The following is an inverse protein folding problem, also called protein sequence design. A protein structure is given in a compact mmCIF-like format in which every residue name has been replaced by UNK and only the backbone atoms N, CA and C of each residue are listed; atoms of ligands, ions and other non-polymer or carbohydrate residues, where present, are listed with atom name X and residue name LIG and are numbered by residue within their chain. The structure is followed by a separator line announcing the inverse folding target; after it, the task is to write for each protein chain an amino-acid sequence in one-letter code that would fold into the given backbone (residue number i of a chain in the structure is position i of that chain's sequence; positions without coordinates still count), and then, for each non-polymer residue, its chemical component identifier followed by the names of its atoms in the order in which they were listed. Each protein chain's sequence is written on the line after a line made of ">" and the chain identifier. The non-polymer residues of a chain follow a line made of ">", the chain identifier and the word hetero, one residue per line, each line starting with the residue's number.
data_IF_864301250434
#
_entry.id   IF_864301250434
#
_cell.length_a   1.000
_cell.length_b   1.000
_cell.length_c   1.000
_cell.angle_alpha   90.00
_cell.angle_beta   90.00
_cell.angle_gamma   90.00
#
_symmetry.space_group_name_H-M   'P 1'
#
loop_
_entity.id
_entity.type
_entity.pdbx_description
1 polymer ?
#
# COMPACT_ATOMS: atom_id res chain seq x y z
N UNK A 1 -10.43 32.90 -11.11
CA UNK A 1 -11.52 32.23 -10.27
C UNK A 1 -11.73 30.55 -10.92
N UNK A 2 -11.44 29.51 -9.95
CA UNK A 2 -11.09 28.58 -10.49
C UNK A 2 -12.51 27.98 -9.58
N UNK A 3 -13.60 28.00 -10.27
CA UNK A 3 -14.92 27.05 -8.94
C UNK A 3 -14.49 25.64 -9.54
N UNK A 4 -13.77 25.15 -8.81
CA UNK A 4 -13.86 23.22 -8.64
C UNK A 4 -15.02 23.34 -7.44
N UNK A 5 -15.94 22.43 -7.67
CA UNK A 5 -16.45 22.32 -7.04
C UNK A 5 -16.52 21.70 -5.23
N UNK A 6 -16.84 22.30 -4.60
CA UNK A 6 -16.41 21.74 -2.89
C UNK A 6 -16.94 20.33 -2.28
N UNK A 7 -17.63 19.33 -3.45
CA UNK A 7 -18.40 18.71 -3.10
C UNK A 7 -17.40 17.32 -3.18
N UNK A 8 -16.43 17.34 -4.54
CA UNK A 8 -15.89 16.06 -4.68
C UNK A 8 -14.23 16.62 -3.56
N UNK A 9 -13.87 17.26 -2.88
CA UNK A 9 -12.89 17.46 -2.10
C UNK A 9 -13.15 16.65 -0.86
N UNK A 10 -14.51 16.36 -0.37
CA UNK A 10 -14.29 15.46 0.93
C UNK A 10 -14.89 13.68 1.04
N UNK A 11 -14.73 13.29 0.12
CA UNK A 11 -14.71 11.63 -0.28
C UNK A 11 -13.40 11.04 -0.19
N UNK A 12 -12.62 11.48 -0.74
CA UNK A 12 -10.96 10.88 -0.74
C UNK A 12 -10.01 11.16 0.53
N UNK A 13 -10.52 12.26 1.36
CA UNK A 13 -9.76 12.84 2.37
C UNK A 13 -10.04 12.40 3.64
N UNK A 14 -9.92 10.88 3.96
CA UNK A 14 -10.52 9.75 5.02
C UNK A 14 -10.19 8.64 5.16
N UNK A 15 -10.35 7.68 5.76
CA UNK A 15 -9.58 6.45 6.29
C UNK A 15 -10.67 5.96 5.42
N UNK A 16 -9.93 4.95 4.65
CA UNK A 16 -10.72 4.23 3.42
C UNK A 16 -10.98 2.85 4.45
N UNK A 17 -11.15 2.15 5.84
CA UNK A 17 -11.38 1.58 6.68
C UNK A 17 -12.54 1.68 7.77
N UNK A 18 -12.13 3.36 8.13
CA UNK A 18 -13.29 3.32 9.23
C UNK A 18 -13.56 4.57 8.93
N UNK A 19 -13.50 5.61 7.47
CA UNK A 19 -14.53 6.65 7.55
C UNK A 19 -13.85 7.57 8.23
N UNK A 20 -13.14 7.99 9.16
CA UNK A 20 -12.43 8.71 10.19
C UNK A 20 -11.80 9.50 9.37
N UNK A 21 -12.01 11.48 9.31
CA UNK A 21 -11.05 12.14 9.07
C UNK A 21 -9.95 12.25 9.65
N UNK A 22 -9.90 12.27 11.33
CA UNK A 22 -8.09 12.29 12.09
C UNK A 22 -7.18 11.22 11.35
N UNK A 23 -6.52 12.19 10.72
CA UNK A 23 -5.27 11.64 10.02
C UNK A 23 -4.04 12.37 10.16
N UNK A 24 -3.18 11.50 10.29
CA UNK A 24 -2.05 12.20 10.64
C UNK A 24 -0.51 12.13 9.13
N UNK A 25 0.01 13.07 9.28
CA UNK A 25 0.81 12.44 7.67
C UNK A 25 2.50 12.68 8.80
N UNK A 26 3.22 11.41 8.69
CA UNK A 26 4.55 11.91 9.08
C UNK A 26 5.22 12.12 7.87
N UNK A 27 6.15 13.04 7.39
CA UNK A 27 7.20 13.40 6.71
C UNK A 27 8.41 13.34 7.14
N UNK A 28 9.37 12.54 6.75
CA UNK A 28 10.90 12.61 6.97
C UNK A 28 11.69 13.01 5.60
N UNK A 29 12.59 14.07 5.98
CA UNK A 29 13.37 14.40 4.88
C UNK A 29 14.91 14.33 5.05
N UNK A 30 15.20 13.06 4.17
CA UNK A 30 16.62 12.68 3.97
C UNK A 30 17.53 13.35 3.32
N UNK A 31 18.40 14.22 3.95
CA UNK A 31 19.27 14.83 2.51
C UNK A 31 20.88 13.57 2.82
N UNK A 32 21.09 13.45 1.53
CA UNK A 32 22.72 13.31 1.20
C UNK A 32 23.48 14.38 1.33
N UNK A 33 24.46 14.58 1.96
CA UNK A 33 25.75 15.61 1.62
C UNK A 33 26.96 15.15 1.76
N UNK A 34 27.34 15.26 0.59
CA UNK A 34 28.81 15.09 0.22
C UNK A 34 29.78 16.06 1.66
N UNK A 35 30.39 15.25 2.37
CA UNK A 35 31.38 16.33 3.11
C UNK A 35 32.87 16.29 2.53
N UNK A 36 33.63 17.67 3.00
CA UNK A 36 34.39 17.88 2.87
C UNK A 36 35.30 17.63 3.87
N UNK A 37 36.32 16.37 3.28
CA UNK A 37 37.32 15.59 4.55
C UNK A 37 38.35 15.87 5.03
N UNK A 38 38.73 17.71 4.74
CA UNK A 38 39.92 18.30 4.95
C UNK A 38 39.24 19.03 6.14
N UNK A 39 38.15 20.12 5.50
CA UNK A 39 37.52 21.16 6.38
C UNK A 39 36.45 20.65 7.04
N UNK A 40 35.27 19.67 7.04
CA UNK A 40 33.94 19.38 7.65
C UNK A 40 32.96 19.44 7.06
N UNK A 41 33.03 20.44 6.06
CA UNK A 41 31.97 21.51 5.40
C UNK A 41 31.25 20.67 4.46
N UNK A 42 30.09 20.85 4.18
CA UNK A 42 28.95 20.33 2.92
C UNK A 42 29.43 20.69 1.63
N UNK A 43 30.16 19.62 0.85
CA UNK A 43 30.89 20.24 0.00
C UNK A 43 29.85 20.29 -1.09
N UNK A 44 28.65 19.33 -1.59
CA UNK A 44 27.40 19.44 -2.30
C UNK A 44 26.57 18.59 -1.83
N UNK A 45 25.32 18.94 -2.04
CA UNK A 45 23.81 18.13 -1.87
C UNK A 45 24.02 17.41 -3.08
N UNK A 46 23.54 15.67 -2.89
CA UNK A 46 23.48 14.71 -3.25
C UNK A 46 22.09 14.50 -3.94
N UNK A 47 21.24 14.53 -3.00
CA UNK A 47 19.94 13.76 -3.04
C UNK A 47 19.17 13.99 -1.64
N UNK A 48 17.57 14.26 -2.46
CA UNK A 48 16.64 15.11 -1.13
C UNK A 48 15.54 14.11 -1.07
N UNK A 49 15.35 13.19 -0.12
CA UNK A 49 14.36 12.27 -0.58
C UNK A 49 13.42 12.44 0.78
N UNK A 50 12.13 12.66 -0.26
CA UNK A 50 10.95 13.26 0.80
C UNK A 50 10.19 11.58 1.19
N UNK A 51 10.12 10.96 2.08
CA UNK A 51 9.18 9.88 2.28
C UNK A 51 7.84 10.13 3.34
N UNK A 52 6.80 10.51 2.31
CA UNK A 52 5.36 10.31 3.71
C UNK A 52 4.74 9.44 3.78
N UNK A 53 4.08 9.22 4.81
CA UNK A 53 3.24 8.16 5.42
C UNK A 53 1.90 8.92 5.61
N UNK A 54 0.48 8.56 4.96
CA UNK A 54 -0.49 8.98 5.91
C UNK A 54 -1.70 8.02 6.56
N UNK A 55 -1.23 8.09 8.27
CA UNK A 55 -2.06 7.55 9.12
C UNK A 55 -3.48 7.86 9.73
N UNK A 56 -4.25 6.75 9.37
CA UNK A 56 -5.63 7.08 11.11
C UNK A 56 -5.36 6.88 11.92
N UNK A 57 -5.46 8.15 12.88
CA UNK A 57 -5.35 8.32 14.16
C UNK A 57 -6.19 6.99 14.81
N UNK A 58 -7.49 6.76 14.19
CA UNK A 58 -8.35 5.88 15.02
C UNK A 58 -8.42 4.30 14.66
N UNK A 59 -7.53 4.26 13.58
CA UNK A 59 -7.41 2.42 13.24
C UNK A 59 -6.20 2.16 13.26
N UNK A 60 -5.17 3.08 13.73
CA UNK A 60 -3.51 2.82 13.49
C UNK A 60 -3.39 2.27 11.83
N UNK A 61 -4.23 2.30 10.07
CA UNK A 61 -3.80 2.25 9.45
C UNK A 61 -3.19 3.22 8.62
N UNK A 62 -2.30 2.77 7.43
CA UNK A 62 -1.85 3.82 6.76
C UNK A 62 -2.51 3.87 5.49
N UNK A 63 -2.67 5.09 5.13
CA UNK A 63 -3.47 5.21 4.11
C UNK A 63 -2.77 5.22 2.54
N UNK A 64 -2.39 4.05 1.81
CA UNK A 64 -2.01 4.43 0.37
C UNK A 64 -2.53 5.31 -0.80
N UNK A 65 -4.13 5.46 -0.38
CA UNK A 65 -4.25 6.33 -1.22
C UNK A 65 -4.45 7.73 -1.13
N UNK A 66 -3.93 8.15 -0.22
CA UNK A 66 -3.00 9.83 -0.05
C UNK A 66 -1.29 9.95 0.12
N UNK A 67 -0.76 10.95 0.33
CA UNK A 67 0.16 10.82 -0.27
C UNK A 67 0.55 12.59 0.28
N UNK A 68 1.90 12.87 0.29
CA UNK A 68 1.98 14.28 0.39
C UNK A 68 2.83 15.54 -0.42
N UNK A 69 2.20 16.27 -1.16
CA UNK A 69 2.70 16.65 -2.11
C UNK A 69 2.74 18.53 -1.78
N UNK A 70 3.98 19.25 -2.37
CA UNK A 70 4.18 20.48 -2.05
C UNK A 70 3.26 21.18 -0.17
N UNK A 71 3.29 20.31 0.79
CA UNK A 71 3.16 20.04 2.00
C UNK A 71 2.15 19.87 2.23
N UNK A 72 0.96 19.63 1.57
CA UNK A 72 -0.31 19.01 1.45
C UNK A 72 -0.59 17.58 1.07
N UNK A 73 -1.89 17.07 1.94
CA UNK A 73 -2.22 15.88 1.47
C UNK A 73 -2.77 15.76 0.54
N UNK A 74 -2.58 14.84 -0.62
CA UNK A 74 -3.23 14.82 -1.78
C UNK A 74 -3.97 13.46 -2.34
N UNK A 75 -4.64 12.97 -3.30
CA UNK A 75 -4.88 11.84 -3.29
C UNK A 75 -4.27 11.36 -4.48
N UNK A 76 -3.94 9.88 -4.35
CA UNK A 76 -3.40 8.67 -5.35
C UNK A 76 -4.22 9.04 -6.51
N UNK A 77 -4.44 9.73 -7.69
CA UNK A 77 -5.59 9.41 -8.98
C UNK A 77 -5.76 8.08 -9.35
N UNK A 78 -4.71 6.95 -9.09
CA UNK A 78 -4.87 5.30 -9.57
C UNK A 78 -5.35 4.73 -8.64
N UNK A 79 -5.96 4.95 -7.15
CA UNK A 79 -6.30 3.93 -6.66
C UNK A 79 -7.17 4.77 -4.90
N UNK A 80 -7.42 6.17 -5.24
CA UNK A 80 -7.70 6.84 -4.32
C UNK A 80 -9.65 6.36 -4.33
N UNK A 81 -9.97 6.17 -5.47
CA UNK A 81 -11.59 5.85 -5.97
C UNK A 81 -11.85 4.69 -5.60
N UNK A 82 -10.90 3.67 -5.38
CA UNK A 82 -11.16 2.20 -5.35
C UNK A 82 -11.00 1.72 -3.67
N UNK A 83 -9.92 2.82 -3.02
CA UNK A 83 -9.94 2.45 -1.88
C UNK A 83 -11.04 2.76 -1.17
N UNK A 84 -11.43 4.23 -1.32
CA UNK A 84 -12.47 4.61 -0.41
C UNK A 84 -13.82 4.72 -0.86
N UNK A 85 -14.04 4.50 -1.93
CA UNK A 85 -15.71 4.26 -2.50
C UNK A 85 -15.59 2.58 -2.52
N UNK A 86 -14.45 1.45 -2.84
CA UNK A 86 -14.57 0.19 -2.95
C UNK A 86 -15.02 -0.70 -1.67
N UNK A 87 -14.82 -1.85 -1.28
CA UNK A 87 -15.51 -3.06 -0.68
C UNK A 87 -14.31 -4.02 -0.63
N UNK A 88 -13.66 -4.45 0.62
CA UNK A 88 -12.81 -5.19 1.02
C UNK A 88 -12.99 -6.81 -0.14
N UNK A 89 -11.77 -6.96 -0.87
CA UNK A 89 -11.83 -8.33 -0.95
C UNK A 89 -10.98 -9.31 -0.22
N UNK A 90 -10.87 -10.41 -0.12
CA UNK A 90 -9.75 -11.40 0.22
C UNK A 90 -9.69 -12.12 -0.72
N UNK A 91 -8.95 -12.16 -1.45
CA UNK A 91 -7.97 -13.67 -2.31
C UNK A 91 -7.26 -14.75 -1.48
N UNK A 92 -7.38 -15.60 -1.90
CA UNK A 92 -6.37 -17.17 -1.55
C UNK A 92 -5.69 -16.64 -3.27
N UNK A 93 -4.32 -16.53 -3.39
CA UNK A 93 -3.68 -16.63 -4.66
C UNK A 93 -2.66 -17.20 -4.53
N UNK A 94 -1.61 -17.95 -5.65
CA UNK A 94 -0.18 -18.47 -5.63
C UNK A 94 0.07 -17.60 -6.76
N UNK A 95 1.63 -16.85 -6.46
CA UNK A 95 2.60 -16.15 -7.43
C UNK A 95 3.72 -17.01 -7.47
N UNK A 96 4.08 -17.22 -9.12
CA UNK A 96 5.09 -18.23 -9.11
C UNK A 96 5.84 -16.49 -9.60
N UNK A 97 7.42 -16.98 -9.13
CA UNK A 97 8.40 -16.30 -9.61
C UNK A 97 10.10 -16.45 -9.16
N UNK A 98 10.73 -15.42 -9.91
CA UNK A 98 12.32 -16.34 -10.02
C UNK A 98 12.62 -15.94 -8.38
N UNK A 99 13.68 -16.99 -8.24
CA UNK A 99 14.10 -16.71 -6.57
C UNK A 99 14.89 -14.99 -6.61
N UNK A 100 15.63 -14.58 -8.09
CA UNK A 100 16.40 -13.41 -7.74
C UNK A 100 15.94 -12.65 -7.52
N UNK A 101 14.26 -12.46 -7.70
CA UNK A 101 13.58 -11.61 -6.95
C UNK A 101 13.12 -11.52 -5.82
N UNK A 102 13.54 -12.66 -4.63
CA UNK A 102 13.07 -12.87 -3.20
C UNK A 102 14.70 -12.29 -2.55
N UNK A 103 14.70 -11.14 -1.80
CA UNK A 103 15.95 -11.66 -0.99
C UNK A 103 16.36 -12.10 -0.36
N UNK A 104 15.06 -12.95 0.83
CA UNK A 104 15.53 -13.45 1.98
C UNK A 104 13.88 -14.46 1.80
N UNK A 105 14.24 -15.49 1.86
CA UNK A 105 12.50 -16.27 2.27
C UNK A 105 13.07 -17.05 3.48
N UNK A 106 13.85 -16.55 4.30
CA UNK A 106 13.46 -17.24 6.03
C UNK A 106 13.81 -16.10 6.68
N UNK A 107 13.50 -16.40 8.11
CA UNK A 107 13.91 -15.10 9.11
C UNK A 107 12.79 -14.33 9.83
N UNK A 108 13.00 -13.40 10.26
CA UNK A 108 11.98 -12.09 10.46
C UNK A 108 11.31 -11.18 9.23
N UNK A 109 12.21 -11.21 8.36
CA UNK A 109 11.88 -10.04 7.13
C UNK A 109 11.31 -11.30 6.09
N UNK A 110 11.44 -12.39 5.96
CA UNK A 110 10.84 -13.82 4.67
C UNK A 110 9.33 -13.20 4.38
N UNK A 111 8.36 -12.78 5.06
CA UNK A 111 6.98 -12.62 4.61
C UNK A 111 6.89 -11.30 3.86
N UNK A 112 7.82 -10.36 4.43
CA UNK A 112 8.09 -9.10 3.29
C UNK A 112 8.72 -9.07 2.12
N UNK A 113 10.15 -9.76 2.20
CA UNK A 113 10.47 -10.10 0.81
C UNK A 113 10.08 -11.38 -0.16
N UNK A 114 8.98 -11.82 0.68
CA UNK A 114 8.75 -12.68 -0.44
C UNK A 114 7.08 -12.01 -0.73
N UNK A 115 6.42 -11.10 0.00
CA UNK A 115 5.24 -10.16 -0.68
C UNK A 115 5.91 -9.22 -1.18
N UNK A 116 6.81 -8.76 -1.26
CA UNK A 116 7.63 -7.71 -2.06
C UNK A 116 8.07 -8.78 -3.71
N UNK A 117 8.51 -9.66 -3.52
CA UNK A 117 8.82 -10.26 -4.77
C UNK A 117 7.43 -10.92 -5.43
N UNK A 118 6.28 -11.01 -4.66
CA UNK A 118 5.36 -11.67 -5.27
C UNK A 118 4.46 -10.08 -6.12
N UNK A 119 4.37 -9.56 -5.24
CA UNK A 119 3.43 -8.56 -5.18
C UNK A 119 3.81 -7.08 -5.50
N UNK A 120 5.39 -6.99 -5.34
CA UNK A 120 5.73 -5.17 -5.58
C UNK A 120 5.36 -4.43 -4.22
N UNK A 121 5.40 -3.16 -4.88
CA UNK A 121 5.05 -2.02 -4.18
C UNK A 121 3.51 -2.22 -3.55
N UNK A 122 2.71 -2.96 -4.48
CA UNK A 122 1.23 -2.55 -4.48
C UNK A 122 0.47 -3.35 -3.58
N UNK A 123 1.67 -4.86 -2.74
CA UNK A 123 1.46 -5.86 -2.06
C UNK A 123 1.92 -5.45 -0.57
N UNK A 124 3.24 -4.18 -0.23
CA UNK A 124 4.07 -4.06 0.61
C UNK A 124 2.84 -2.43 1.09
N UNK A 125 2.24 -2.02 0.02
CA UNK A 125 1.45 -0.41 0.56
C UNK A 125 0.30 -0.36 0.97
N UNK A 126 -0.38 -1.68 -0.36
CA UNK A 126 -1.62 -1.43 -0.59
C UNK A 126 -2.83 -2.08 0.26
N UNK A 127 -1.75 -3.84 0.07
CA UNK A 127 -2.54 -5.26 0.59
C UNK A 127 -2.48 -5.13 1.53
N UNK A 128 -3.31 -5.71 2.43
CA UNK A 128 -3.09 -6.85 3.60
C UNK A 128 -2.68 -8.04 3.09
N UNK A 129 -1.39 -8.67 3.04
CA UNK A 129 -0.81 -9.74 3.00
C UNK A 129 -0.08 -10.51 3.89
N UNK A 130 -0.71 -11.63 3.73
CA UNK A 130 0.15 -13.06 4.61
C UNK A 130 0.34 -14.16 3.55
N UNK A 131 1.81 -14.19 3.80
CA UNK A 131 2.28 -15.32 3.06
C UNK A 131 2.06 -16.53 4.22
N UNK A 132 0.86 -17.93 3.61
CA UNK A 132 1.15 -18.37 4.30
C UNK A 132 2.18 -19.29 4.03
N UNK A 133 2.55 -19.87 3.07
CA UNK A 133 3.99 -20.82 2.75
C UNK A 133 4.31 -20.20 1.13
N UNK A 134 5.57 -21.08 1.51
CA UNK A 134 5.89 -21.08 0.40
C UNK A 134 6.73 -22.42 -0.31
N UNK A 135 7.02 -22.39 -1.67
CA UNK A 135 8.02 -23.71 -1.69
C UNK A 135 8.91 -23.35 -2.93
N UNK A 136 10.37 -23.72 -2.81
CA UNK A 136 11.25 -23.64 -4.32
C UNK A 136 10.83 -24.58 -4.91
N UNK A 137 11.07 -24.16 -6.43
CA UNK A 137 10.45 -25.61 -7.49
C UNK A 137 11.59 -24.92 -8.97
N UNK A 138 12.78 -25.62 -8.66
CA UNK A 138 14.01 -25.15 -9.43
C UNK A 138 14.43 -23.86 -9.38
N UNK A 139 14.62 -22.92 -10.08
CA UNK A 139 15.15 -21.33 -9.91
C UNK A 139 13.92 -20.38 -9.56
N UNK A 140 12.92 -21.05 -9.06
CA UNK A 140 11.26 -20.30 -9.09
C UNK A 140 10.77 -20.49 -7.83
N UNK A 141 10.16 -19.41 -7.02
CA UNK A 141 9.62 -19.42 -5.99
C UNK A 141 8.37 -19.77 -5.97
N UNK A 142 7.33 -20.37 -5.65
CA UNK A 142 6.20 -20.24 -5.74
C UNK A 142 5.88 -20.00 -4.30
N UNK A 143 5.36 -18.45 -4.23
CA UNK A 143 4.37 -17.72 -3.08
C UNK A 143 2.84 -18.00 -2.81
N UNK A 144 2.76 -18.46 -1.79
CA UNK A 144 1.11 -18.85 -1.34
C UNK A 144 0.69 -18.03 -0.66
N UNK A 145 -0.27 -17.30 -0.93
CA UNK A 145 -0.87 -15.42 0.37
C UNK A 145 -2.18 -15.72 -0.04
N UNK A 146 -2.70 -15.37 1.72
CA UNK A 146 -3.78 -14.35 1.39
C UNK A 146 -3.50 -13.03 1.74
N UNK A 147 -4.70 -12.52 0.53
CA UNK A 147 -4.40 -11.11 -0.05
C UNK A 147 -5.45 -10.28 0.59
N UNK A 148 -5.98 -9.25 1.19
CA UNK A 148 -6.91 -8.60 1.24
C UNK A 148 -6.62 -7.02 0.48
N UNK A 149 -7.78 -6.74 -0.43
CA UNK A 149 -7.23 -5.76 -0.99
C UNK A 149 -8.72 -4.72 -1.07
N UNK A 150 -8.52 -3.65 -0.86
CA UNK A 150 -10.06 -3.27 -1.47
C UNK A 150 -10.17 -2.63 -3.54
N UNK A 151 -11.44 -3.24 -3.85
CA UNK A 151 -11.84 -2.61 -5.30
C UNK A 151 -13.29 -2.16 -4.88
N UNK A 152 -13.92 -2.01 -6.23
CA UNK A 152 -15.29 -1.60 -6.40
C UNK A 152 -15.90 -2.42 -6.54
N UNK A 153 -15.69 -3.80 -7.52
CA UNK A 153 -16.23 -4.63 -8.43
C UNK A 153 -15.43 -6.12 -8.15
N UNK A 154 -15.27 -7.31 -8.33
CA UNK A 154 -14.63 -8.18 -8.34
C UNK A 154 -13.42 -8.16 -9.32
N UNK A 155 -14.17 -8.03 -10.42
CA UNK A 155 -13.21 -7.88 -11.46
C UNK A 155 -12.03 -6.89 -11.54
N UNK A 156 -12.62 -5.97 -10.89
CA UNK A 156 -11.65 -4.39 -10.65
C UNK A 156 -10.43 -5.16 -9.36
N UNK A 157 -11.03 -6.08 -8.41
CA UNK A 157 -10.06 -6.83 -7.40
C UNK A 157 -8.97 -7.62 -8.57
N UNK A 158 -9.82 -8.44 -9.20
CA UNK A 158 -8.74 -9.11 -9.95
C UNK A 158 -7.68 -8.49 -10.92
N UNK A 159 -7.79 -7.13 -11.41
CA UNK A 159 -7.19 -6.69 -12.47
C UNK A 159 -5.98 -6.18 -11.54
N UNK A 160 -6.63 -5.54 -10.37
CA UNK A 160 -5.42 -5.02 -9.16
C UNK A 160 -4.77 -6.11 -8.84
N UNK A 161 -4.93 -7.08 -8.55
CA UNK A 161 -4.05 -8.23 -8.44
C UNK A 161 -3.47 -8.80 -9.28
N UNK A 162 -3.54 -8.61 -10.54
CA UNK A 162 -2.75 -9.14 -11.91
C UNK A 162 -2.15 -7.95 -12.11
N UNK A 163 -2.21 -6.83 -12.03
CA UNK A 163 -1.24 -5.36 -12.21
C UNK A 163 -0.06 -5.40 -11.05
N UNK A 164 -0.23 -6.04 -9.90
CA UNK A 164 0.42 -5.71 -8.81
C UNK A 164 1.78 -7.65 -9.23
N UNK A 165 1.11 -8.16 -9.59
CA UNK A 165 1.98 -9.41 -9.72
C UNK A 165 2.76 -9.39 -10.68
N UNK A 166 4.20 -9.42 -9.90
CA UNK A 166 5.09 -9.42 -10.46
C UNK A 166 5.64 -10.76 -11.44
N UNK A 167 5.12 -12.08 -11.68
CA UNK A 167 4.98 -12.89 -12.03
C UNK A 167 3.98 -13.91 -12.31
N UNK A 168 3.95 -15.11 -12.12
CA UNK A 168 1.96 -15.85 -12.83
C UNK A 168 1.85 -15.91 -11.38
N UNK A 169 0.54 -15.27 -11.26
CA UNK A 169 -0.51 -15.47 -10.90
C UNK A 169 -1.28 -16.74 -11.13
N UNK A 170 -1.75 -16.76 -9.87
CA UNK A 170 -3.32 -17.93 -10.01
C UNK A 170 -3.93 -17.67 -8.56
N UNK A 171 -5.33 -16.94 -9.03
CA UNK A 171 -6.17 -16.82 -8.33
C UNK A 171 -6.83 -18.36 -7.70
N UNK A 172 -7.03 -18.80 -6.48
CA UNK A 172 -7.86 -19.99 -6.41
C UNK A 172 -8.65 -19.70 -5.83
N UNK A 173 -8.84 -18.64 -5.27
CA UNK A 173 -10.39 -18.20 -4.60
C UNK A 173 -9.88 -16.25 -4.72
N UNK A 174 -11.82 -15.99 -4.59
CA UNK A 174 -11.73 -14.68 -4.55
C UNK A 174 -13.41 -14.23 -3.75
N UNK A 175 -13.52 -13.18 -2.52
CA UNK A 175 -14.74 -13.01 -2.13
C UNK A 175 -14.76 -12.01 -1.19
N UNK A 176 -15.94 -11.23 -1.29
CA UNK A 176 -16.10 -9.74 -1.14
C UNK A 176 -16.20 -10.47 0.63
N UNK A 177 -15.28 -9.11 1.68
CA UNK A 177 -15.45 -9.74 3.13
C UNK A 177 -16.33 -8.75 3.36
N UNK A 178 -17.60 -9.30 4.26
CA UNK A 178 -18.28 -8.68 4.36
C UNK A 178 -18.08 -8.20 6.29
N UNK A 179 -17.28 -7.15 5.84
CA UNK A 179 -16.93 -5.84 6.55
C UNK A 179 -18.16 -4.95 7.26
N UNK A 180 -18.88 -5.11 8.32
CA UNK A 180 -19.74 -3.59 9.03
C UNK A 180 -19.15 -2.87 8.68
N UNK A 181 -19.93 -1.15 8.24
CA UNK A 181 -18.96 -0.01 8.44
C UNK A 181 -18.72 0.17 9.04
N UNK A 182 -17.47 0.67 9.57
CA UNK A 182 -16.98 1.04 10.96
C UNK A 182 -17.42 2.12 11.63
N UNK A 183 -18.13 2.77 11.18
CA UNK A 183 -19.08 3.90 11.50
C UNK A 183 -20.69 3.74 11.21
N UNK A 184 -21.54 3.21 11.95
CA UNK A 184 -23.09 3.93 12.33
C UNK A 184 -22.87 4.99 12.63
N UNK A 185 -23.70 6.07 11.53
CA UNK A 185 -23.46 7.16 12.20
C UNK A 185 -24.98 7.20 13.41
N UNK A 186 -24.03 7.50 14.65
CA UNK A 186 -25.30 7.52 15.41
C UNK A 186 -24.58 7.04 17.36
N UNK A 187 -23.62 6.77 17.57
CA UNK A 187 -22.53 6.58 18.60
C UNK A 187 -21.89 7.77 18.72
N UNK A 188 -22.42 8.75 19.62
CA UNK A 188 -22.16 9.91 20.60
C UNK A 188 -21.24 9.30 21.12
N UNK A 189 -19.94 9.93 21.52
CA UNK A 189 -19.26 9.55 22.32
C UNK A 189 -19.48 10.96 23.29
#
# INVERSE_FOLDING_TARGET
>A
MNEGFPEERGAWLRCYRCWSQRLEAQVHYDEILKVDPETGEAADRVEEIQEAVVQCLDCMHDQPHLTVADGRVVPVEERWERMVAGRPFVASCTVTIDQDQVETCSGPDAADSLTFGALGDSGTREFFTHVRFHKHDDDLIVVHLLVELYARTEEEAIDVLEEAARGTLEITSLAEESRPPAHAPGEAH
#
